data_IF_921693094687
#
_entry.id   IF_921693094687
#
_cell.length_a   1.000
_cell.length_b   1.000
_cell.length_c   1.000
_cell.angle_alpha   90.00
_cell.angle_beta   90.00
_cell.angle_gamma   90.00
#
_symmetry.space_group_name_H-M   'P 1'
#
loop_
_entity.id
_entity.type
_entity.pdbx_description
1 polymer ?
#
# COMPACT_ATOMS: atom_id res chain seq x y z
N UNK A 1 2.73 -55.57 35.42
CA UNK A 1 2.79 -55.50 34.06
C UNK A 1 2.30 -53.82 34.56
N UNK A 2 2.45 -52.68 34.91
CA UNK A 2 2.54 -51.51 34.55
C UNK A 2 1.83 -50.78 32.88
N UNK A 3 1.33 -50.12 33.10
CA UNK A 3 0.93 -50.03 32.06
C UNK A 3 1.98 -48.32 31.05
N UNK A 4 2.22 -49.25 29.93
CA UNK A 4 2.99 -48.40 28.81
C UNK A 4 2.36 -46.83 28.89
N UNK A 5 2.77 -45.61 29.49
CA UNK A 5 2.42 -44.71 29.41
C UNK A 5 2.71 -44.08 27.82
N UNK A 6 2.29 -44.09 26.84
CA UNK A 6 2.64 -43.27 25.42
C UNK A 6 3.53 -42.13 25.93
N UNK A 7 4.66 -41.46 25.08
CA UNK A 7 5.60 -40.36 25.92
C UNK A 7 4.01 -39.27 25.36
N UNK A 8 3.97 -38.40 26.21
CA UNK A 8 3.01 -36.82 25.52
C UNK A 8 4.45 -36.54 24.85
N UNK A 9 3.26 -36.36 23.30
CA UNK A 9 3.57 -35.57 22.37
C UNK A 9 3.87 -34.45 23.04
N UNK A 10 4.93 -33.89 23.26
CA UNK A 10 4.98 -31.99 23.42
C UNK A 10 4.88 -31.42 22.05
N UNK A 11 4.08 -30.78 21.96
CA UNK A 11 3.57 -29.95 20.81
C UNK A 11 4.93 -29.17 20.29
N UNK A 12 6.00 -29.63 19.44
CA UNK A 12 6.84 -28.52 18.84
C UNK A 12 6.57 -27.02 19.36
N UNK A 13 7.68 -26.57 20.04
CA UNK A 13 6.95 -24.59 19.95
C UNK A 13 7.48 -24.15 18.85
N UNK A 14 6.00 -23.59 18.86
CA UNK A 14 5.73 -22.86 17.40
C UNK A 14 6.47 -21.65 17.00
N UNK A 15 7.80 -21.60 18.31
CA UNK A 15 8.88 -20.13 17.82
C UNK A 15 10.05 -21.21 18.59
N UNK A 16 11.05 -20.56 18.41
CA UNK A 16 12.73 -21.05 18.90
C UNK A 16 13.54 -19.58 18.93
N UNK A 17 13.71 -19.17 19.84
CA UNK A 17 14.32 -17.95 20.19
C UNK A 17 16.60 -18.87 19.61
N UNK A 18 16.84 -18.35 18.70
CA UNK A 18 18.06 -19.05 18.46
C UNK A 18 19.33 -17.74 18.33
N UNK A 19 20.37 -18.02 19.36
CA UNK A 19 21.45 -16.52 20.02
C UNK A 19 22.79 -17.42 18.42
N UNK A 20 22.95 -16.64 17.72
CA UNK A 20 24.16 -16.48 16.82
C UNK A 20 25.50 -16.02 17.71
N UNK A 21 26.38 -16.76 18.24
CA UNK A 21 27.36 -16.33 18.67
C UNK A 21 28.80 -16.58 18.26
N UNK A 22 28.73 -17.25 16.91
CA UNK A 22 29.78 -18.18 15.87
C UNK A 22 29.23 -17.30 14.52
N UNK A 23 30.81 -17.03 13.58
CA UNK A 23 30.60 -17.03 11.77
C UNK A 23 30.08 -17.64 11.82
N UNK A 24 29.87 -18.56 11.89
CA UNK A 24 28.42 -19.64 11.42
C UNK A 24 27.98 -20.96 12.06
N UNK A 25 26.83 -20.79 12.14
CA UNK A 25 25.49 -22.15 13.25
C UNK A 25 24.85 -22.99 12.61
N UNK A 26 24.73 -24.14 12.66
CA UNK A 26 23.87 -24.53 11.96
C UNK A 26 22.61 -25.35 13.17
N UNK A 27 21.37 -24.75 12.65
CA UNK A 27 20.49 -25.58 13.88
C UNK A 27 19.67 -26.55 13.67
N UNK A 28 19.26 -27.62 13.80
CA UNK A 28 18.65 -28.64 13.55
C UNK A 28 16.98 -28.63 14.04
N UNK A 29 15.98 -29.13 13.21
CA UNK A 29 14.98 -28.85 14.05
C UNK A 29 14.52 -30.63 13.45
N UNK A 30 14.40 -31.44 14.54
CA UNK A 30 13.45 -32.34 14.19
C UNK A 30 11.78 -32.73 14.13
N UNK A 31 11.27 -33.44 13.38
CA UNK A 31 9.58 -33.95 13.68
C UNK A 31 9.18 -33.41 12.40
N UNK A 32 9.66 -32.77 11.73
CA UNK A 32 9.28 -31.95 10.72
C UNK A 32 8.93 -32.71 9.40
N UNK A 33 7.47 -33.09 9.12
CA UNK A 33 6.85 -33.61 8.20
C UNK A 33 6.79 -33.09 6.51
N UNK A 34 7.46 -31.65 5.97
CA UNK A 34 7.36 -31.69 5.39
C UNK A 34 8.43 -30.64 5.36
N UNK A 35 8.62 -29.71 4.01
CA UNK A 35 9.59 -29.19 4.12
C UNK A 35 9.09 -27.41 4.40
N UNK A 36 9.64 -26.86 5.56
CA UNK A 36 8.94 -25.94 5.98
C UNK A 36 9.60 -24.22 5.38
N UNK A 37 8.49 -23.32 4.99
CA UNK A 37 9.01 -22.21 4.78
C UNK A 37 9.19 -21.32 6.35
N UNK A 38 10.71 -20.87 6.02
CA UNK A 38 10.94 -20.01 7.56
C UNK A 38 10.25 -18.86 8.02
N UNK A 39 10.06 -18.40 8.56
CA UNK A 39 9.84 -17.17 8.99
C UNK A 39 11.13 -16.75 10.18
N UNK A 40 11.65 -15.88 9.65
CA UNK A 40 12.89 -15.30 10.84
C UNK A 40 12.33 -13.77 11.30
N UNK A 41 13.37 -13.62 11.65
CA UNK A 41 13.40 -12.34 12.64
C UNK A 41 12.08 -11.83 13.32
N UNK A 42 11.65 -12.30 13.88
CA UNK A 42 10.21 -12.15 14.24
C UNK A 42 10.46 -11.23 15.63
N UNK A 43 9.49 -10.35 15.26
CA UNK A 43 9.47 -9.28 16.52
C UNK A 43 10.60 -8.51 16.04
N UNK A 44 11.15 -8.31 15.14
CA UNK A 44 12.26 -7.58 15.09
C UNK A 44 13.42 -8.22 16.15
N UNK A 45 13.53 -9.48 16.36
CA UNK A 45 14.73 -9.88 17.34
C UNK A 45 15.62 -9.57 17.28
N UNK A 46 15.94 -8.81 16.08
CA UNK A 46 18.23 -8.71 15.72
C UNK A 46 17.97 -7.16 14.65
N UNK A 47 18.82 -6.41 14.91
CA UNK A 47 19.12 -5.08 14.25
C UNK A 47 20.03 -5.72 12.90
N UNK A 48 19.57 -6.64 11.73
CA UNK A 48 20.50 -7.45 11.46
C UNK A 48 20.17 -7.10 9.54
N UNK A 49 20.63 -7.13 8.31
CA UNK A 49 20.32 -7.05 7.28
C UNK A 49 20.03 -8.37 7.07
N UNK A 50 18.75 -9.10 6.48
CA UNK A 50 18.10 -10.57 6.19
C UNK A 50 18.77 -10.71 4.79
N UNK A 51 20.18 -11.29 4.30
CA UNK A 51 19.94 -12.10 3.04
C UNK A 51 19.15 -13.53 3.12
N UNK A 52 18.06 -13.87 2.31
CA UNK A 52 17.93 -14.96 2.46
C UNK A 52 16.69 -15.41 1.01
N UNK A 53 17.20 -16.00 -0.18
CA UNK A 53 16.57 -16.50 -1.28
C UNK A 53 15.78 -17.23 -1.14
N UNK A 54 14.24 -16.34 -1.00
CA UNK A 54 12.94 -17.12 -0.76
C UNK A 54 12.79 -17.11 -2.04
N UNK A 55 11.90 -18.43 -2.73
CA UNK A 55 11.23 -18.65 -3.67
C UNK A 55 9.53 -17.82 -3.71
N UNK A 56 9.18 -17.35 -5.11
CA UNK A 56 7.27 -16.65 -4.62
C UNK A 56 7.01 -17.66 -4.00
N UNK A 57 6.58 -19.16 -4.28
CA UNK A 57 5.80 -19.75 -3.51
C UNK A 57 5.96 -19.89 -1.96
N UNK A 58 7.43 -19.74 -1.58
CA UNK A 58 7.61 -19.58 -0.08
C UNK A 58 7.14 -18.19 0.15
N UNK A 59 7.34 -16.96 -0.93
CA UNK A 59 6.92 -15.48 -0.10
C UNK A 59 5.47 -15.39 -0.04
N UNK A 60 4.39 -16.46 -1.08
CA UNK A 60 3.12 -16.03 -1.08
C UNK A 60 2.68 -17.18 0.11
N UNK A 61 3.05 -18.35 0.67
CA UNK A 61 3.07 -19.00 2.22
C UNK A 61 3.11 -18.29 3.38
N UNK A 62 4.33 -17.33 3.17
CA UNK A 62 4.46 -16.68 4.44
C UNK A 62 3.44 -14.95 4.54
N UNK A 63 2.80 -14.50 3.03
CA UNK A 63 2.30 -13.53 2.98
C UNK A 63 0.78 -14.14 3.35
N UNK A 64 -0.09 -15.39 3.18
CA UNK A 64 -0.85 -15.73 3.60
C UNK A 64 -0.80 -16.61 4.89
N UNK A 65 -0.05 -16.73 5.55
CA UNK A 65 0.00 -18.03 6.30
C UNK A 65 0.84 -17.37 7.61
N UNK A 66 1.66 -16.44 7.59
CA UNK A 66 2.77 -16.02 8.83
C UNK A 66 1.54 -15.30 9.85
N UNK A 67 2.33 -15.73 10.75
CA UNK A 67 1.83 -15.40 12.36
C UNK A 67 2.12 -13.73 12.61
N UNK A 68 3.67 -13.40 12.38
CA UNK A 68 4.15 -12.36 12.22
C UNK A 68 3.45 -11.64 11.41
N UNK A 69 3.22 -10.13 11.61
CA UNK A 69 2.70 -9.36 10.59
C UNK A 69 3.77 -8.57 10.08
N UNK A 70 4.89 -8.50 10.47
CA UNK A 70 5.85 -7.71 9.67
C UNK A 70 6.61 -8.59 8.74
N UNK A 71 6.70 -9.84 8.79
CA UNK A 71 7.13 -10.58 8.16
C UNK A 71 6.25 -11.22 6.79
N UNK A 72 5.00 -11.28 7.11
CA UNK A 72 3.79 -11.13 6.30
C UNK A 72 3.83 -10.11 5.41
N UNK A 73 3.76 -8.94 6.07
CA UNK A 73 3.91 -7.26 5.29
C UNK A 73 4.83 -7.60 4.50
N UNK A 74 5.96 -7.67 4.82
CA UNK A 74 7.71 -8.06 4.21
C UNK A 74 7.08 -8.93 2.74
N UNK A 75 7.00 -9.80 2.80
CA UNK A 75 6.94 -10.95 1.91
C UNK A 75 5.99 -10.01 0.66
N UNK A 76 4.54 -9.49 1.35
CA UNK A 76 3.73 -9.03 0.19
C UNK A 76 4.80 -7.77 -0.56
N UNK A 77 5.95 -7.26 0.29
CA UNK A 77 6.38 -6.01 -0.52
C UNK A 77 7.56 -6.50 -1.78
N UNK A 78 8.00 -7.71 -0.87
CA UNK A 78 9.09 -8.06 -2.11
C UNK A 78 8.30 -8.84 -2.89
N UNK A 79 7.25 -10.07 -3.17
CA UNK A 79 6.62 -10.18 -4.37
C UNK A 79 6.28 -9.51 -4.87
N UNK A 80 5.79 -7.72 -4.53
CA UNK A 80 5.52 -6.51 -5.46
C UNK A 80 7.08 -6.25 -6.33
N UNK A 81 7.87 -5.94 -5.35
CA UNK A 81 9.00 -5.46 -5.66
C UNK A 81 10.07 -6.25 -7.16
N UNK A 82 9.77 -7.30 -6.56
CA UNK A 82 10.32 -8.80 -7.61
C UNK A 82 9.93 -8.27 -9.34
N UNK A 83 8.26 -8.19 -9.48
CA UNK A 83 7.64 -7.69 -10.16
C UNK A 83 7.80 -6.70 -11.09
N UNK A 84 7.93 -5.62 -10.29
CA UNK A 84 8.22 -4.30 -10.64
C UNK A 84 9.61 -4.36 -10.97
N UNK A 85 10.54 -4.93 -10.58
CA UNK A 85 11.74 -4.97 -10.92
C UNK A 85 12.37 -5.63 -11.97
N UNK A 86 11.62 -7.22 -12.44
CA UNK A 86 10.78 -7.40 -13.76
C UNK A 86 10.84 -6.80 -15.19
N UNK A 87 9.81 -5.70 -14.72
CA UNK A 87 9.05 -5.35 -15.84
C UNK A 87 9.67 -3.80 -15.70
N UNK A 88 10.81 -3.30 -15.08
CA UNK A 88 11.55 -1.97 -15.21
C UNK A 88 12.93 -2.63 -16.49
N UNK A 89 13.39 -3.64 -15.82
CA UNK A 89 14.72 -4.24 -16.54
C UNK A 89 14.05 -4.81 -18.08
N UNK A 90 12.74 -5.25 -18.02
CA UNK A 90 12.99 -6.50 -19.43
C UNK A 90 12.61 -4.82 -20.73
N UNK A 91 12.36 -3.68 -20.36
CA UNK A 91 13.02 -2.44 -21.09
C UNK A 91 11.48 -2.50 -22.52
N UNK A 92 10.74 -3.46 -22.34
CA UNK A 92 9.88 -3.55 -23.58
C UNK A 92 8.45 -2.49 -23.06
N UNK A 93 7.55 -2.84 -23.84
CA UNK A 93 6.05 -2.29 -23.73
C UNK A 93 6.01 -3.03 -22.41
N UNK A 94 4.91 -1.67 -20.92
CA UNK A 94 4.64 -2.52 -20.09
C UNK A 94 3.38 -2.89 -19.96
N UNK A 95 3.28 -4.45 -20.12
CA UNK A 95 1.90 -5.27 -20.51
C UNK A 95 1.35 -5.45 -18.79
N UNK A 96 1.13 -6.41 -18.58
CA UNK A 96 0.40 -7.06 -17.32
C UNK A 96 1.38 -7.36 -16.25
N UNK A 97 1.80 -6.14 -15.57
CA UNK A 97 3.93 -7.02 -14.55
C UNK A 97 2.80 -7.85 -13.91
N UNK A 98 1.86 -7.90 -13.20
CA UNK A 98 1.67 -8.75 -12.24
C UNK A 98 0.88 -10.08 -12.59
N UNK A 99 0.86 -10.89 -12.00
CA UNK A 99 0.70 -12.42 -12.24
C UNK A 99 -0.64 -12.71 -11.71
N UNK A 100 -1.42 -13.48 -12.04
CA UNK A 100 -2.53 -14.35 -11.29
C UNK A 100 -2.27 -14.75 -9.76
N UNK A 101 -1.29 -15.20 -9.45
CA UNK A 101 -1.01 -15.70 -8.08
C UNK A 101 -0.71 -14.83 -7.24
N UNK A 102 -0.21 -13.64 -7.76
CA UNK A 102 0.25 -12.18 -6.94
C UNK A 102 -1.54 -11.72 -6.94
N UNK A 103 -2.25 -11.67 -7.84
CA UNK A 103 -3.26 -10.79 -7.53
C UNK A 103 -4.36 -11.36 -6.55
N UNK A 104 -4.30 -13.04 -6.90
CA UNK A 104 -5.50 -13.93 -5.89
C UNK A 104 -4.50 -13.49 -4.42
N UNK A 105 -3.70 -13.68 -4.29
CA UNK A 105 -3.19 -13.56 -2.76
C UNK A 105 -3.28 -12.21 -2.38
N UNK A 106 -3.07 -11.00 -3.38
CA UNK A 106 -3.60 -9.34 -2.65
C UNK A 106 -5.40 -9.72 -2.42
N UNK A 107 -6.09 -10.33 -2.98
CA UNK A 107 -7.19 -10.68 -2.74
C UNK A 107 -7.75 -11.12 -1.44
N UNK A 108 -7.01 -12.19 -1.39
CA UNK A 108 -6.73 -12.80 0.33
C UNK A 108 -6.98 -12.32 1.26
N UNK A 109 -5.61 -11.09 1.21
CA UNK A 109 -5.43 -9.98 1.78
C UNK A 109 -6.60 -9.38 2.31
N UNK A 110 -7.16 -9.19 1.12
CA UNK A 110 -8.13 -7.91 1.12
C UNK A 110 -9.54 -8.46 2.03
N UNK A 111 -9.75 -9.81 1.54
CA UNK A 111 -10.96 -10.06 2.22
C UNK A 111 -10.46 -11.06 3.68
N UNK A 112 -9.58 -11.26 4.12
CA UNK A 112 -8.88 -11.97 5.22
C UNK A 112 -9.97 -11.50 6.47
N UNK A 113 -10.58 -12.05 7.04
CA UNK A 113 -12.02 -11.44 8.01
C UNK A 113 -11.04 -11.13 9.18
N UNK A 114 -9.79 -11.75 9.67
CA UNK A 114 -9.12 -11.63 11.22
C UNK A 114 -7.68 -10.54 11.22
N UNK A 115 -7.41 -10.01 9.81
CA UNK A 115 -6.86 -9.06 9.44
C UNK A 115 -7.00 -7.35 9.97
N UNK A 116 -6.34 -6.95 10.70
CA UNK A 116 -7.00 -5.23 10.94
C UNK A 116 -6.80 -5.04 9.48
N UNK A 117 -7.93 -2.99 9.51
CA UNK A 117 -8.01 -2.61 7.98
C UNK A 117 -6.60 -1.56 7.79
N UNK A 118 -5.76 -1.31 9.16
CA UNK A 118 -4.83 -0.44 8.80
C UNK A 118 -3.73 -1.73 8.02
N UNK A 119 -3.42 -2.90 8.60
CA UNK A 119 -2.67 -3.87 7.96
C UNK A 119 -2.65 -4.25 6.45
N UNK A 120 -4.37 -4.44 6.22
CA UNK A 120 -4.52 -4.70 5.00
C UNK A 120 -4.11 -3.47 3.88
N UNK A 121 -4.24 -2.12 4.38
CA UNK A 121 -4.03 -0.81 3.73
C UNK A 121 -2.56 -0.86 3.02
N UNK A 122 -1.58 -1.13 4.57
CA UNK A 122 0.02 -1.35 4.20
C UNK A 122 0.60 -2.39 3.43
N UNK A 123 -0.37 -3.68 3.53
CA UNK A 123 -0.14 -4.93 2.77
C UNK A 123 -0.46 -4.49 1.36
N UNK A 124 -1.48 -4.03 0.92
CA UNK A 124 -2.26 -3.79 -0.49
C UNK A 124 -1.50 -2.45 -0.91
N UNK A 125 -0.48 -1.75 -0.37
CA UNK A 125 -0.06 -0.48 -0.78
C UNK A 125 1.07 -0.64 -1.11
N UNK A 126 1.61 -0.71 -2.64
CA UNK A 126 2.68 -1.31 -3.59
C UNK A 126 4.05 -0.76 -2.92
N UNK A 127 5.07 -0.74 -3.08
CA UNK A 127 6.05 -0.42 -3.01
C UNK A 127 6.69 1.19 -3.44
N UNK A 128 7.23 2.00 -3.07
CA UNK A 128 7.25 3.54 -3.19
C UNK A 128 8.45 3.29 -4.66
N UNK A 129 8.19 4.27 -5.62
CA UNK A 129 9.02 4.59 -6.76
C UNK A 129 10.76 4.70 -6.19
N UNK A 130 10.58 5.52 -4.88
CA UNK A 130 11.79 5.66 -4.36
C UNK A 130 12.60 4.50 -4.08
N UNK A 131 11.83 3.49 -3.20
CA UNK A 131 12.43 1.72 -2.85
C UNK A 131 12.47 1.33 -4.01
N UNK A 132 11.49 1.26 -4.75
CA UNK A 132 11.60 0.47 -6.33
C UNK A 132 13.23 0.91 -7.02
N UNK A 133 13.67 2.24 -7.01
CA UNK A 133 14.39 2.96 -7.51
C UNK A 133 16.19 2.24 -7.12
N UNK A 134 15.88 2.47 -5.53
CA UNK A 134 17.06 2.15 -5.00
C UNK A 134 17.60 0.80 -4.90
N UNK A 135 17.02 -0.75 -5.60
CA UNK A 135 16.97 -1.73 -6.02
C UNK A 135 17.67 -1.88 -7.67
N UNK A 136 18.11 -0.60 -8.09
CA UNK A 136 18.53 -0.44 -9.75
C UNK A 136 19.69 0.48 -9.04
N UNK A 137 20.75 -0.40 -10.19
CA UNK A 137 22.16 -0.08 -10.55
C UNK A 137 21.75 1.49 -11.56
N UNK A 138 20.75 1.53 -12.24
CA UNK A 138 20.86 2.54 -13.42
C UNK A 138 19.16 2.65 -13.29
N UNK A 139 18.72 4.12 -12.89
CA UNK A 139 17.34 4.82 -12.47
C UNK A 139 16.80 5.07 -14.03
N UNK A 140 15.99 4.54 -14.39
CA UNK A 140 15.13 5.39 -15.03
C UNK A 140 13.82 5.66 -14.66
N UNK A 141 13.75 6.95 -14.22
CA UNK A 141 12.48 7.20 -12.83
C UNK A 141 11.06 6.98 -13.84
N UNK A 142 11.03 7.66 -15.26
CA UNK A 142 10.05 7.64 -16.01
C UNK A 142 9.11 6.10 -15.95
N UNK A 143 10.20 5.34 -16.44
CA UNK A 143 9.81 3.56 -16.69
C UNK A 143 9.25 3.48 -15.11
N UNK A 144 10.12 3.36 -14.17
CA UNK A 144 10.24 3.19 -12.45
C UNK A 144 8.20 3.42 -12.31
N UNK A 145 8.13 4.88 -12.53
CA UNK A 145 6.57 5.50 -12.54
C UNK A 145 5.78 4.57 -13.31
N UNK A 146 6.14 4.37 -14.58
CA UNK A 146 5.21 3.76 -15.35
C UNK A 146 4.90 2.31 -15.09
N UNK A 147 5.80 1.54 -14.78
CA UNK A 147 5.39 0.31 -13.89
C UNK A 147 4.72 0.26 -13.18
N UNK A 148 4.80 0.79 -11.42
CA UNK A 148 4.07 1.36 -10.75
C UNK A 148 3.00 1.52 -10.85
N UNK A 149 2.49 2.65 -11.96
CA UNK A 149 1.05 2.87 -11.87
C UNK A 149 0.38 1.75 -13.35
N UNK A 150 1.15 1.16 -13.71
CA UNK A 150 0.44 -0.36 -14.53
C UNK A 150 0.17 -1.24 -13.51
N UNK A 151 1.14 -1.46 -12.33
CA UNK A 151 0.87 -2.55 -11.60
C UNK A 151 -0.34 -1.64 -10.81
N UNK A 152 -0.44 -0.97 -10.27
CA UNK A 152 -1.59 -0.34 -9.37
C UNK A 152 -2.98 -0.35 -10.15
N UNK A 153 -3.29 0.33 -11.04
CA UNK A 153 -3.81 0.06 -12.13
C UNK A 153 -4.71 -1.09 -12.99
N UNK A 154 -3.94 -2.26 -13.12
CA UNK A 154 -3.96 -3.90 -12.61
C UNK A 154 -4.81 -4.37 -11.17
N UNK A 155 -4.34 -3.79 -9.92
CA UNK A 155 -4.69 -3.90 -8.96
C UNK A 155 -6.26 -3.55 -9.45
N UNK A 156 -6.07 -2.30 -9.32
CA UNK A 156 -8.00 -1.59 -9.61
C UNK A 156 -8.75 -2.28 -10.25
N UNK A 157 -8.32 -3.00 -11.18
CA UNK A 157 -9.28 -3.48 -12.34
C UNK A 157 -8.97 -5.40 -11.79
N UNK A 158 -8.53 -5.80 -11.30
CA UNK A 158 -8.42 -6.99 -11.03
C UNK A 158 -9.48 -7.60 -9.83
N UNK A 159 -9.42 -6.58 -8.95
CA UNK A 159 -9.70 -6.23 -7.55
C UNK A 159 -10.94 -5.48 -7.86
N UNK A 160 -12.14 -5.26 -8.52
CA UNK A 160 -12.66 -4.04 -8.89
C UNK A 160 -14.18 -4.28 -7.90
N UNK A 161 -14.65 -5.30 -7.65
CA UNK A 161 -15.67 -6.19 -7.06
C UNK A 161 -15.06 -6.24 -5.47
N UNK A 162 -13.82 -6.45 -4.98
CA UNK A 162 -13.26 -6.53 -4.03
C UNK A 162 -13.03 -5.38 -2.88
N UNK A 163 -12.88 -4.31 -3.96
CA UNK A 163 -12.62 -2.57 -3.93
C UNK A 163 -13.85 -2.48 -3.45
N UNK A 164 -14.57 -2.49 -4.12
CA UNK A 164 -16.59 -2.11 -3.81
C UNK A 164 -16.80 -2.43 -2.08
N UNK A 165 -16.36 -4.10 -2.24
CA UNK A 165 -16.74 -4.59 -0.54
C UNK A 165 -16.00 -3.90 0.09
N UNK A 166 -14.91 -3.72 0.42
CA UNK A 166 -13.74 -3.14 1.06
C UNK A 166 -14.46 -1.96 1.53
N UNK A 167 -14.81 -1.02 0.53
CA UNK A 167 -15.33 0.25 0.93
C UNK A 167 -16.57 0.55 1.74
N UNK A 168 -17.67 0.00 1.02
CA UNK A 168 -18.94 -0.34 2.11
C UNK A 168 -18.68 -1.13 3.26
N UNK A 169 -17.91 -1.95 3.39
CA UNK A 169 -17.64 -2.83 4.52
C UNK A 169 -17.05 -2.19 5.43
N UNK A 170 -16.20 -1.45 5.54
CA UNK A 170 -15.05 -0.72 6.42
C UNK A 170 -15.45 0.79 7.02
N UNK A 171 -16.67 1.17 5.70
CA UNK A 171 -17.02 2.55 5.66
C UNK A 171 -17.80 2.98 7.57
N UNK A 172 -16.66 3.53 7.90
CA UNK A 172 -17.31 4.57 9.02
C UNK A 172 -18.01 5.54 9.24
N UNK A 173 -19.21 5.70 9.59
CA UNK A 173 -20.42 6.39 9.68
C UNK A 173 -20.50 7.29 10.81
N UNK A 174 -20.09 7.18 11.83
CA UNK A 174 -20.10 6.87 13.38
C UNK A 174 -19.13 8.30 13.62
N UNK A 175 -19.15 9.13 14.89
CA UNK A 175 -18.47 9.81 15.25
C UNK A 175 -17.44 10.20 15.35
N UNK A 176 -16.47 11.10 15.21
CA UNK A 176 -14.88 10.85 14.37
C UNK A 176 -14.40 10.25 15.70
N UNK A 177 -12.99 9.50 15.81
CA UNK A 177 -12.85 9.03 16.76
C UNK A 177 -11.03 8.74 16.27
N UNK A 178 -10.14 9.39 16.93
CA UNK A 178 -8.69 8.80 16.93
C UNK A 178 -8.39 7.66 17.33
N UNK A 179 -8.70 6.75 17.11
CA UNK A 179 -8.04 5.53 17.54
C UNK A 179 -8.02 4.40 16.51
N UNK A 180 -6.96 3.86 16.44
CA UNK A 180 -6.06 2.81 15.57
C UNK A 180 -7.30 2.37 15.20
N UNK A 181 -8.24 1.52 15.41
CA UNK A 181 -9.06 0.78 14.56
C UNK A 181 -10.00 1.92 13.50
N UNK A 182 -10.62 2.94 13.90
CA UNK A 182 -10.72 3.90 13.20
C UNK A 182 -9.98 4.58 12.13
N UNK A 183 -9.13 4.54 12.26
CA UNK A 183 -8.06 5.44 11.70
C UNK A 183 -7.69 4.08 10.52
N UNK A 184 -7.38 3.37 11.26
CA UNK A 184 -7.18 1.93 9.81
C UNK A 184 -8.12 1.74 8.98
N UNK A 185 -9.67 2.05 9.51
CA UNK A 185 -10.84 1.63 8.64
C UNK A 185 -10.99 2.49 7.61
N UNK A 186 -10.66 4.30 8.31
CA UNK A 186 -10.03 5.42 6.81
C UNK A 186 -9.20 5.06 6.04
N UNK A 187 -8.16 4.46 6.52
CA UNK A 187 -7.02 4.34 5.32
C UNK A 187 -7.40 3.30 4.37
N UNK A 188 -8.01 1.90 4.80
CA UNK A 188 -8.57 0.96 3.92
C UNK A 188 -9.49 1.94 2.81
N UNK A 189 -10.75 2.25 3.95
CA UNK A 189 -11.59 3.24 2.90
C UNK A 189 -11.13 3.94 1.49
N UNK A 190 -9.92 4.74 1.93
CA UNK A 190 -9.42 5.41 1.13
C UNK A 190 -8.42 5.26 0.27
N UNK A 191 -7.72 3.27 0.56
CA UNK A 191 -6.95 3.09 -0.73
C UNK A 191 -8.36 2.84 -1.41
N UNK A 192 -9.65 2.35 -0.73
CA UNK A 192 -10.31 1.50 -1.91
C UNK A 192 -10.76 2.28 -2.73
N UNK A 193 -11.83 3.60 -2.13
CA UNK A 193 -12.08 4.47 -3.41
C UNK A 193 -11.14 4.81 -4.29
N UNK A 194 -10.02 4.98 -3.96
CA UNK A 194 -8.86 5.49 -4.87
C UNK A 194 -8.29 4.41 -6.04
N UNK A 195 -8.69 3.09 -5.92
CA UNK A 195 -8.52 2.08 -6.67
C UNK A 195 -10.05 1.95 -7.45
N UNK A 196 -11.17 2.16 -6.96
CA UNK A 196 -12.11 2.30 -7.58
C UNK A 196 -12.41 3.50 -8.58
N UNK A 197 -12.23 4.77 -7.90
CA UNK A 197 -12.15 6.09 -9.11
C UNK A 197 -10.70 5.81 -10.45
N UNK A 198 -9.72 5.14 -9.95
CA UNK A 198 -8.83 4.45 -10.62
C UNK A 198 -9.57 3.49 -11.77
N UNK A 199 -10.14 2.32 -11.81
CA UNK A 199 -10.71 1.98 -12.76
C UNK A 199 -11.98 1.96 -13.14
N UNK A 200 -12.30 3.53 -12.54
CA UNK A 200 -13.64 4.02 -13.15
C UNK A 200 -13.31 4.84 -14.45
N UNK A 201 -11.75 5.24 -14.07
CA UNK A 201 -11.34 6.23 -15.18
C UNK A 201 -11.25 5.38 -16.60
N UNK A 202 -10.49 3.98 -16.64
CA UNK A 202 -10.62 3.38 -18.10
C UNK A 202 -11.95 2.75 -18.21
N UNK A 203 -12.65 2.49 -17.31
CA UNK A 203 -14.06 1.96 -17.88
C UNK A 203 -15.08 3.31 -18.51
N UNK A 204 -14.82 4.24 -17.93
CA UNK A 204 -15.96 5.25 -18.38
C UNK A 204 -17.27 5.53 -16.96
N UNK A 205 -16.70 4.63 -16.05
CA UNK A 205 -18.41 4.44 -15.22
C UNK A 205 -18.12 5.92 -14.25
N UNK A 206 -18.72 6.38 -14.01
CA UNK A 206 -19.37 7.82 -13.14
C UNK A 206 -19.00 7.79 -12.14
N UNK A 207 -19.77 6.25 -11.55
CA UNK A 207 -20.28 6.01 -10.01
C UNK A 207 -19.22 6.59 -9.30
N UNK A 208 -18.22 5.87 -9.29
CA UNK A 208 -16.96 6.01 -8.07
C UNK A 208 -16.69 7.43 -7.76
N UNK A 209 -16.10 7.74 -8.91
CA UNK A 209 -15.84 9.72 -9.35
C UNK A 209 -17.11 10.47 -8.44
N UNK A 210 -18.24 9.78 -8.49
CA UNK A 210 -19.95 10.69 -8.13
C UNK A 210 -19.65 10.55 -6.47
N UNK A 211 -19.56 9.27 -6.25
CA UNK A 211 -19.52 9.02 -4.67
C UNK A 211 -17.86 9.37 -4.00
N UNK A 212 -17.19 9.35 -4.42
CA UNK A 212 -15.59 10.46 -3.88
C UNK A 212 -16.16 11.65 -3.94
N UNK A 213 -16.99 12.25 -4.87
CA UNK A 213 -17.55 13.90 -4.43
C UNK A 213 -18.17 13.91 -3.30
N UNK A 214 -18.72 13.12 -3.24
CA UNK A 214 -19.92 13.13 -2.51
C UNK A 214 -19.63 12.83 -0.96
N UNK A 215 -18.56 12.12 -0.86
CA UNK A 215 -17.86 11.52 0.08
C UNK A 215 -16.72 12.91 0.60
N UNK A 216 -16.38 13.43 -0.34
CA UNK A 216 -15.73 14.63 0.12
C UNK A 216 -16.61 16.25 0.56
N UNK A 217 -17.95 16.24 0.69
CA UNK A 217 -18.12 17.31 0.59
C UNK A 217 -18.96 16.76 1.96
N UNK A 218 -19.65 15.51 2.11
CA UNK A 218 -20.43 15.46 3.35
C UNK A 218 -19.45 14.83 4.80
N UNK A 219 -17.81 14.43 3.86
CA UNK A 219 -17.21 14.13 5.79
C UNK A 219 -17.09 14.78 6.97
N UNK A 220 -17.17 14.24 7.63
CA UNK A 220 -17.00 14.91 8.91
C UNK A 220 -15.72 15.48 9.67
N UNK A 221 -14.98 15.16 8.48
CA UNK A 221 -13.38 15.08 9.08
C UNK A 221 -12.42 15.08 7.94
N UNK A 222 -11.02 16.22 8.41
CA UNK A 222 -10.49 16.30 7.37
C UNK A 222 -9.64 14.98 6.47
N UNK A 223 -9.50 13.89 7.05
CA UNK A 223 -8.69 12.46 7.06
C UNK A 223 -9.75 12.24 5.37
N UNK A 224 -10.87 12.09 5.98
CA UNK A 224 -12.13 11.42 4.86
C UNK A 224 -12.38 12.10 3.82
N UNK A 225 -12.27 13.64 4.35
CA UNK A 225 -12.48 14.72 3.07
C UNK A 225 -11.04 14.72 2.08
N UNK A 226 -10.05 14.74 2.72
CA UNK A 226 -8.78 14.43 2.19
C UNK A 226 -8.68 13.41 1.23
N UNK A 227 -8.69 11.88 1.88
CA UNK A 227 -8.84 10.34 1.05
C UNK A 227 -10.11 11.04 -0.28
N UNK A 228 -11.04 11.88 -0.20
CA UNK A 228 -11.97 11.48 -1.40
C UNK A 228 -11.56 12.52 -2.11
N UNK A 229 -11.16 13.57 -2.25
CA UNK A 229 -10.31 14.33 -3.10
C UNK A 229 -9.07 13.55 -3.52
N UNK A 230 -8.50 13.54 -3.20
CA UNK A 230 -6.72 12.37 -3.06
C UNK A 230 -7.57 11.41 -4.27
N UNK A 231 -8.76 10.80 -4.13
CA UNK A 231 -9.07 9.50 -5.08
C UNK A 231 -9.59 10.34 -6.77
N UNK A 232 -10.49 11.49 -6.41
CA UNK A 232 -10.44 12.39 -7.54
C UNK A 232 -8.84 12.97 -8.33
N UNK A 233 -7.73 13.41 -7.43
CA UNK A 233 -6.89 14.07 -7.98
C UNK A 233 -6.21 12.67 -9.13
N UNK A 234 -6.15 11.75 -7.78
CA UNK A 234 -5.15 10.23 -8.53
C UNK A 234 -5.71 9.99 -9.61
N UNK A 235 -6.85 9.85 -9.97
CA UNK A 235 -7.10 9.56 -11.28
C UNK A 235 -8.06 10.80 -12.04
N UNK A 236 -7.52 11.79 -11.96
CA UNK A 236 -7.54 12.95 -13.28
C UNK A 236 -8.69 13.02 -13.39
N UNK A 237 -10.20 13.05 -12.25
CA UNK A 237 -11.31 13.26 -12.81
C UNK A 237 -11.69 14.55 -12.87
N UNK A 238 -12.52 14.50 -13.88
CA UNK A 238 -13.14 16.86 -13.99
C UNK A 238 -13.41 17.01 -12.67
N UNK A 239 -14.02 16.82 -11.46
CA UNK A 239 -14.70 16.81 -9.98
C UNK A 239 -13.70 17.24 -9.36
N UNK A 240 -12.08 17.16 -9.53
CA UNK A 240 -11.23 17.18 -9.01
C UNK A 240 -10.53 19.24 -8.83
N UNK A 241 -11.46 19.67 -10.27
CA UNK A 241 -11.22 21.01 -10.47
C UNK A 241 -12.47 21.33 -9.66
N UNK A 242 -13.52 21.05 -9.16
CA UNK A 242 -14.04 21.62 -8.43
C UNK A 242 -13.73 21.63 -7.02
N UNK A 243 -13.63 20.33 -6.25
CA UNK A 243 -13.29 20.21 -4.96
C UNK A 243 -12.14 20.65 -4.44
N UNK A 244 -10.98 21.17 -5.29
CA UNK A 244 -9.53 21.54 -5.27
C UNK A 244 -9.81 22.89 -4.44
N UNK A 245 -10.22 23.96 -5.31
CA UNK A 245 -10.91 25.42 -4.72
C UNK A 245 -12.00 25.17 -3.26
N UNK A 246 -12.58 24.46 -3.24
CA UNK A 246 -13.37 23.99 -2.05
C UNK A 246 -12.95 23.82 -0.89
N UNK A 247 -11.76 22.45 -1.08
CA UNK A 247 -10.79 22.61 -0.10
C UNK A 247 -10.09 22.88 0.88
N UNK A 248 -8.90 24.18 -0.59
CA UNK A 248 -9.08 25.43 -0.51
C UNK A 248 -8.98 26.21 0.87
N UNK A 249 -10.56 26.70 0.15
CA UNK A 249 -11.30 27.73 1.07
C UNK A 249 -11.60 27.36 2.13
N UNK A 250 -11.93 26.14 2.54
CA UNK A 250 -12.38 25.39 3.93
C UNK A 250 -11.12 25.38 4.92
N UNK A 251 -10.04 25.11 4.41
CA UNK A 251 -8.77 25.11 5.50
C UNK A 251 -7.52 26.00 4.97
N UNK A 252 -7.94 27.26 4.16
CA UNK A 252 -7.02 28.28 3.82
C UNK A 252 -6.13 28.65 5.37
N UNK A 253 -7.21 28.47 6.41
CA UNK A 253 -6.19 29.22 7.96
C UNK A 253 -5.33 28.38 8.24
N UNK A 254 -5.22 27.23 8.02
CA UNK A 254 -4.42 25.73 8.55
C UNK A 254 -3.29 25.07 7.64
N UNK A 255 -2.22 25.87 8.27
CA UNK A 255 -0.83 25.82 7.61
C UNK A 255 -0.82 24.31 6.77
N UNK A 256 -0.96 23.15 7.91
CA UNK A 256 -0.22 22.18 7.79
C UNK A 256 -1.47 21.31 6.76
N UNK A 257 -2.79 22.08 6.60
CA UNK A 257 -3.63 21.17 5.53
C UNK A 257 -3.14 21.81 4.39
N UNK A 258 -2.87 23.24 3.96
CA UNK A 258 -2.74 23.97 2.60
C UNK A 258 -1.25 22.82 2.55
N UNK A 259 -0.03 22.83 3.10
CA UNK A 259 0.97 21.79 2.63
C UNK A 259 0.22 20.60 2.26
N UNK A 260 -0.84 19.90 2.41
CA UNK A 260 -1.02 18.84 2.35
C UNK A 260 -2.08 18.76 0.42
N UNK A 261 -2.71 20.31 0.75
CA UNK A 261 -3.34 20.87 -0.45
C UNK A 261 -1.89 20.97 -1.80
N UNK A 262 -1.30 21.59 -1.37
CA UNK A 262 0.03 21.71 -2.19
C UNK A 262 0.58 20.20 -3.18
N UNK A 263 1.16 19.45 -2.10
CA UNK A 263 1.30 18.40 -2.51
C UNK A 263 0.81 17.12 -2.97
N UNK A 264 -0.57 16.81 -3.04
CA UNK A 264 -1.58 16.53 -3.55
C UNK A 264 -1.59 16.69 -5.29
N UNK A 265 -1.32 18.18 -5.71
CA UNK A 265 -1.62 18.64 -6.72
C UNK A 265 -0.28 18.40 -7.39
N UNK A 266 1.05 18.71 -6.81
CA UNK A 266 2.52 18.59 -7.42
C UNK A 266 3.04 17.34 -7.36
N UNK A 267 2.12 16.38 -6.71
CA UNK A 267 2.35 14.92 -6.76
C UNK A 267 1.23 13.93 -7.48
N UNK A 268 0.15 14.68 -8.24
CA UNK A 268 -0.64 14.30 -9.05
C UNK A 268 0.03 13.61 -10.26
N UNK A 269 -0.38 12.25 -10.67
CA UNK A 269 -0.40 11.78 -11.87
C UNK A 269 0.35 12.59 -13.19
N UNK A 270 1.39 12.82 -13.99
CA UNK A 270 1.80 13.34 -14.91
C UNK A 270 0.90 12.75 -16.54
N UNK A 271 0.12 13.42 -17.01
CA UNK A 271 -0.57 12.84 -18.03
C UNK A 271 -0.98 14.15 -19.03
N UNK A 272 -0.01 13.59 -20.09
CA UNK A 272 0.48 14.10 -21.36
C UNK A 272 1.32 15.41 -21.07
N UNK A 273 2.40 15.51 -20.29
CA UNK A 273 2.85 16.89 -20.00
C UNK A 273 2.78 17.97 -19.13
N UNK A 274 1.58 17.77 -18.62
CA UNK A 274 0.48 19.14 -17.71
C UNK A 274 1.01 19.38 -15.98
N UNK A 275 1.99 18.18 -15.69
CA UNK A 275 2.23 18.22 -14.37
C UNK A 275 3.44 19.50 -14.37
N UNK A 276 4.28 19.70 -14.89
CA UNK A 276 5.48 20.62 -14.78
C UNK A 276 4.76 22.02 -14.77
N UNK A 277 3.63 22.40 -15.79
CA UNK A 277 3.13 23.75 -15.65
C UNK A 277 2.15 23.98 -14.55
N UNK A 278 1.35 22.44 -13.70
CA UNK A 278 0.80 22.91 -12.90
C UNK A 278 1.60 23.03 -11.70
N UNK A 279 2.64 22.77 -11.70
CA UNK A 279 3.77 22.96 -10.69
C UNK A 279 4.66 24.02 -10.36
N UNK A 280 4.57 24.83 -11.37
CA UNK A 280 4.78 26.68 -11.66
C UNK A 280 3.84 27.03 -11.28
N UNK A 281 2.26 26.89 -11.65
CA UNK A 281 1.40 28.12 -11.22
C UNK A 281 1.20 27.15 -9.57
N UNK A 282 1.33 26.05 -8.88
CA UNK A 282 0.91 26.40 -7.37
C UNK A 282 2.67 26.75 -6.67
N UNK A 283 3.61 26.92 -7.66
CA UNK A 283 4.63 28.55 -7.09
C UNK A 283 4.36 29.94 -6.94
N UNK A 284 3.57 29.71 -7.99
CA UNK A 284 3.21 31.13 -8.18
C UNK A 284 1.58 31.32 -7.30
N UNK A 285 1.30 30.89 -6.87
CA UNK A 285 0.16 30.79 -5.52
C UNK A 285 0.48 31.66 -4.28
N UNK A 286 -0.57 32.61 -3.81
CA UNK A 286 -0.11 33.59 -3.31
C UNK A 286 0.17 33.16 -1.66
N UNK A 287 -0.35 32.10 -1.48
CA UNK A 287 -0.40 31.04 -0.05
C UNK A 287 1.29 30.04 -0.42
N UNK A 288 1.84 30.04 -1.33
CA UNK A 288 3.31 29.72 -1.60
C UNK A 288 4.24 30.39 -1.15
N UNK A 289 5.35 29.73 -0.09
CA UNK A 289 6.27 30.31 0.45
C UNK A 289 7.15 29.69 0.33
N UNK A 290 8.84 30.12 -0.33
CA UNK A 290 9.80 29.25 -0.76
C UNK A 290 10.09 29.00 0.86
N UNK A 291 10.19 30.38 1.69
CA UNK A 291 10.97 30.29 2.87
C UNK A 291 10.57 29.04 3.83
N UNK A 292 9.12 28.73 3.82
CA UNK A 292 8.57 28.11 4.97
C UNK A 292 8.83 26.44 4.65
N UNK A 293 9.93 25.84 4.87
CA UNK A 293 10.44 24.74 4.76
C UNK A 293 9.66 23.78 4.17
N UNK A 294 7.94 23.53 5.12
CA UNK A 294 6.75 22.44 4.96
C UNK A 294 6.53 22.88 3.47
N UNK A 295 6.06 24.34 3.14
CA UNK A 295 5.59 24.31 2.22
C UNK A 295 6.13 24.55 1.15
N UNK A 296 7.84 24.97 0.99
CA UNK A 296 8.49 24.42 -0.01
C UNK A 296 8.74 22.76 -0.30
N UNK A 297 8.99 22.31 0.65
CA UNK A 297 9.21 20.46 0.20
C UNK A 297 7.30 19.55 -0.38
N UNK A 298 6.50 20.62 -0.10
CA UNK A 298 4.97 20.68 -0.58
C UNK A 298 5.04 20.81 -2.36
N UNK A 299 5.63 21.30 -3.03
CA UNK A 299 5.68 21.42 -4.18
C UNK A 299 7.07 21.03 -4.93
#
# INVERSE_FOLDING_TARGET
LAPHREPERVQAPEQRLVVLSEASQTVVFDGIASEPVPSLLRGFSAPVVLEHDDTDTQLLTQLAHDSDPFNRWEAGQRLALRRALAAVRTGGPIGQPLDAAFIDAMRAVLRHEQLDAAFKELTLTLPSETYIAEQLDEVDPQRVHAVREAMREQLAHALHTDWAWAYEHHKDNGTYRPDPLSAGRRALTGLALTMLCLEARSSGNPVWPGKAYQRFKDAGNMTDRFNALSALVVSDHTLAREALPRFHAMFRDEALVLDKWFALQAGAPDRGGNILPAVRQLMAHPDFQLRNPNRARSV
#
